data_IF_216354635467
#
_entry.id   IF_216354635467
#
_cell.length_a   1.000
_cell.length_b   1.000
_cell.length_c   1.000
_cell.angle_alpha   90.00
_cell.angle_beta   90.00
_cell.angle_gamma   90.00
#
_symmetry.space_group_name_H-M   'P 1'
#
loop_
_entity.id
_entity.type
_entity.pdbx_description
1 polymer ?
#
# COMPACT_ATOMS: atom_id res chain seq x y z
N UNK A 1 29.69 4.72 10.23
CA UNK A 1 29.09 5.66 10.38
C UNK A 1 27.40 5.12 10.40
N UNK A 2 26.64 5.50 11.29
CA UNK A 2 25.73 4.74 11.79
C UNK A 2 24.64 4.94 9.90
N UNK A 3 23.67 3.84 9.56
CA UNK A 3 23.10 3.87 8.77
C UNK A 3 22.00 5.21 9.17
N UNK A 4 21.53 6.29 8.97
CA UNK A 4 20.67 7.37 9.04
C UNK A 4 19.54 6.54 8.57
N UNK A 5 18.31 5.69 9.23
CA UNK A 5 17.05 5.14 9.13
C UNK A 5 16.93 6.19 7.71
N UNK A 6 16.68 5.68 6.73
CA UNK A 6 16.05 6.64 5.76
C UNK A 6 14.67 7.54 6.06
N UNK A 7 14.23 8.28 5.92
CA UNK A 7 12.72 8.24 5.94
C UNK A 7 12.20 7.97 4.49
N UNK A 8 11.13 7.99 4.73
CA UNK A 8 10.42 7.50 3.85
C UNK A 8 9.13 7.74 3.26
N UNK A 9 8.39 7.85 2.67
CA UNK A 9 6.84 7.73 2.53
C UNK A 9 6.69 6.93 0.89
N UNK A 10 5.64 6.31 1.60
CA UNK A 10 5.13 5.11 -0.03
C UNK A 10 3.60 4.79 -0.06
N UNK A 11 3.81 5.02 -1.48
CA UNK A 11 1.42 4.79 -1.45
C UNK A 11 1.41 3.29 -1.75
N UNK A 12 0.38 2.84 -1.24
CA UNK A 12 -0.38 1.69 -1.67
C UNK A 12 -1.55 1.66 -2.82
N UNK A 13 -1.08 1.39 -4.58
CA UNK A 13 -1.59 1.69 -5.62
C UNK A 13 -1.82 0.72 -6.13
N UNK A 14 -3.05 0.60 -7.03
CA UNK A 14 -4.05 -0.03 -8.28
C UNK A 14 -5.28 0.69 -8.79
N UNK A 15 -4.92 0.29 -9.53
CA UNK A 15 -6.44 0.70 -10.34
C UNK A 15 -7.53 -0.16 -10.69
N UNK A 16 -7.63 -1.16 -9.37
CA UNK A 16 -8.55 -2.13 -9.31
C UNK A 16 -9.27 -1.83 -7.99
N UNK A 17 -10.39 -1.91 -7.68
CA UNK A 17 -11.00 -2.26 -6.39
C UNK A 17 -11.57 -3.85 -6.13
N UNK A 18 -11.56 -4.06 -4.86
CA UNK A 18 -11.23 -5.27 -4.02
C UNK A 18 -10.20 -5.94 -4.17
N UNK A 19 -8.55 -5.44 -4.41
CA UNK A 19 -7.18 -6.13 -4.38
C UNK A 19 -6.73 -6.31 -3.01
N UNK A 20 -6.98 -5.69 -2.24
CA UNK A 20 -6.85 -5.14 -0.93
C UNK A 20 -5.80 -4.37 -0.45
N UNK A 21 -6.17 -3.67 -0.92
CA UNK A 21 -5.16 -2.01 -0.36
C UNK A 21 -4.61 -1.58 0.44
N UNK A 22 -6.27 -1.61 1.01
CA UNK A 22 -6.69 -1.17 2.58
C UNK A 22 -5.67 -2.02 3.60
N UNK A 23 -5.94 -3.22 3.07
CA UNK A 23 -5.23 -4.40 4.17
C UNK A 23 -3.23 -4.53 3.96
N UNK A 24 -3.16 -4.29 2.68
CA UNK A 24 -1.80 -4.05 2.85
C UNK A 24 -1.03 -3.13 3.65
N UNK A 25 -1.79 -1.86 3.41
CA UNK A 25 -1.32 -0.43 3.87
C UNK A 25 -1.49 -0.61 5.08
N UNK A 26 -2.22 -1.29 5.74
CA UNK A 26 -2.62 -0.68 7.31
C UNK A 26 -1.36 -2.12 8.12
N UNK A 27 -1.20 -3.36 7.22
CA UNK A 27 -0.40 -4.01 8.12
C UNK A 27 1.01 -3.49 8.02
N UNK A 28 1.15 -2.96 6.41
CA UNK A 28 2.75 -2.52 6.33
C UNK A 28 2.95 -1.34 7.33
N UNK A 29 1.78 -0.31 7.40
CA UNK A 29 2.14 0.58 8.59
C UNK A 29 2.60 0.38 9.95
N UNK A 30 1.83 -0.86 10.34
CA UNK A 30 1.87 -1.85 11.56
C UNK A 30 3.02 -2.49 12.01
N UNK A 31 3.75 -2.92 10.17
CA UNK A 31 4.98 -3.66 11.13
C UNK A 31 6.46 -2.39 10.26
N UNK A 32 5.58 -1.30 10.27
CA UNK A 32 6.62 -0.34 10.42
C UNK A 32 7.26 0.55 11.55
N UNK A 33 6.13 0.56 12.44
CA UNK A 33 6.34 0.68 13.78
C UNK A 33 7.70 -0.11 14.64
N UNK A 34 8.09 -0.74 14.08
CA UNK A 34 9.28 -2.08 14.66
C UNK A 34 10.50 -1.35 13.82
N UNK A 35 10.39 -0.35 13.30
CA UNK A 35 11.32 0.37 12.45
C UNK A 35 11.58 2.11 12.89
N UNK A 36 10.25 2.90 13.18
CA UNK A 36 10.42 4.24 13.06
C UNK A 36 9.23 5.11 13.76
N UNK A 37 8.62 5.74 13.47
CA UNK A 37 7.33 6.59 13.68
C UNK A 37 6.81 6.77 12.70
N UNK A 38 5.46 6.31 12.77
CA UNK A 38 4.45 5.94 11.64
C UNK A 38 3.34 6.81 11.21
N UNK A 39 2.67 7.50 10.00
CA UNK A 39 2.06 8.04 9.94
C UNK A 39 1.64 7.23 9.06
N UNK A 40 -0.02 6.53 9.19
CA UNK A 40 -0.86 5.82 7.77
C UNK A 40 -1.98 6.80 7.25
N UNK A 41 -1.86 7.16 6.28
CA UNK A 41 -2.95 8.39 6.08
C UNK A 41 -3.92 7.52 5.36
N UNK A 42 -5.23 7.72 4.86
CA UNK A 42 -6.11 7.13 4.45
C UNK A 42 -6.39 8.15 3.00
N UNK A 43 -6.21 8.43 2.15
CA UNK A 43 -6.59 8.67 0.81
C UNK A 43 -7.92 8.47 0.34
N UNK A 44 -8.51 6.98 0.05
CA UNK A 44 -9.54 6.78 -0.70
C UNK A 44 -10.87 7.65 0.08
N UNK A 45 -11.48 8.11 -0.83
CA UNK A 45 -13.15 8.87 -0.32
C UNK A 45 -14.00 7.73 0.45
N UNK A 46 -13.54 6.71 0.28
CA UNK A 46 -14.73 5.36 0.23
C UNK A 46 -14.18 5.27 2.16
N UNK A 47 -12.42 5.46 2.79
CA UNK A 47 -12.41 5.77 4.21
C UNK A 47 -12.25 4.05 4.53
N UNK A 48 -12.40 2.93 3.14
CA UNK A 48 -12.10 1.80 4.14
C UNK A 48 -10.80 1.26 4.93
N UNK A 49 -9.70 1.45 4.79
CA UNK A 49 -8.76 2.07 6.00
C UNK A 49 -9.23 2.69 7.35
N UNK A 50 -9.89 3.89 7.47
CA UNK A 50 -9.92 4.63 8.24
C UNK A 50 -11.04 3.88 9.20
N UNK A 51 -12.13 3.28 8.57
CA UNK A 51 -13.32 2.61 8.82
C UNK A 51 -12.91 1.07 9.01
N UNK A 52 -12.03 0.53 8.85
CA UNK A 52 -11.45 -0.58 9.08
C UNK A 52 -10.95 -0.92 10.44
N UNK A 53 -10.27 0.28 10.59
CA UNK A 53 -9.59 0.42 12.04
C UNK A 53 -10.12 0.61 13.38
N UNK A 54 -11.57 1.02 13.04
CA UNK A 54 -12.66 1.55 13.87
C UNK A 54 -12.58 2.76 14.16
N UNK A 55 -12.18 3.97 13.29
CA UNK A 55 -12.24 5.43 13.31
C UNK A 55 -13.48 6.17 12.96
N UNK A 56 -14.57 5.86 12.37
CA UNK A 56 -15.52 5.95 11.42
C UNK A 56 -16.01 6.98 12.08
N UNK A 57 -15.96 7.71 13.53
CA UNK A 57 -16.18 9.19 13.42
C UNK A 57 -15.23 9.87 13.31
N UNK A 58 -13.80 9.75 13.13
CA UNK A 58 -13.09 10.75 12.88
C UNK A 58 -13.45 10.88 11.05
N UNK A 59 -13.77 10.03 10.09
CA UNK A 59 -13.84 10.13 8.65
C UNK A 59 -15.31 11.17 8.76
N UNK A 60 -16.49 11.30 9.80
CA UNK A 60 -17.20 12.15 9.34
C UNK A 60 -17.30 13.67 10.18
N UNK A 61 -16.27 14.17 10.49
CA UNK A 61 -15.62 15.03 11.50
C UNK A 61 -16.39 16.44 10.48
N UNK A 62 -16.17 17.66 11.35
CA UNK A 62 -16.41 18.61 10.45
C UNK A 62 -15.10 19.28 10.38
N UNK A 63 -14.01 19.11 10.57
CA UNK A 63 -12.45 19.60 10.10
C UNK A 63 -11.81 18.33 9.30
N UNK A 64 -11.81 18.17 8.00
CA UNK A 64 -11.65 16.90 7.21
C UNK A 64 -10.37 17.32 6.61
N UNK A 65 -9.78 16.03 6.13
CA UNK A 65 -8.24 16.21 4.66
C UNK A 65 -8.57 16.69 3.76
N UNK A 66 -9.81 16.92 3.76
CA UNK A 66 -10.36 18.12 2.01
C UNK A 66 -9.96 19.65 2.36
N UNK A 67 -10.49 20.08 3.34
CA UNK A 67 -10.18 21.20 3.49
C UNK A 67 -8.29 21.49 4.05
N UNK A 68 -7.58 20.45 4.60
CA UNK A 68 -6.25 20.77 4.76
C UNK A 68 -5.59 20.55 3.16
N UNK A 69 -6.26 20.06 2.40
CA UNK A 69 -5.58 19.52 1.53
C UNK A 69 -6.01 20.73 0.00
N UNK A 70 -7.03 21.61 0.51
CA UNK A 70 -7.56 22.21 -0.44
C UNK A 70 -7.28 23.66 -0.09
N UNK A 71 -6.61 23.52 1.58
CA UNK A 71 -6.09 25.02 2.01
C UNK A 71 -7.37 25.61 2.44
N UNK A 72 -8.56 25.14 3.12
CA UNK A 72 -9.15 26.02 3.54
C UNK A 72 -9.73 26.33 5.10
N UNK A 73 -9.35 27.38 5.39
CA UNK A 73 -8.66 27.94 6.67
C UNK A 73 -7.32 27.95 7.29
N UNK A 74 -7.20 27.31 8.39
CA UNK A 74 -5.64 27.98 9.05
C UNK A 74 -5.42 26.28 9.40
N UNK A 75 -6.21 25.09 9.20
CA UNK A 75 -6.12 24.02 9.83
C UNK A 75 -4.75 22.78 9.04
N UNK A 76 -4.18 22.28 9.93
CA UNK A 76 -2.85 21.78 8.86
C UNK A 76 -2.78 19.85 9.41
N UNK A 77 -2.38 19.50 8.50
CA UNK A 77 -2.76 17.60 8.60
C UNK A 77 -2.67 17.36 10.58
N UNK A 78 -1.90 18.13 11.00
CA UNK A 78 -1.45 17.75 12.35
C UNK A 78 -2.36 17.60 13.47
N UNK A 79 -3.73 18.87 12.79
CA UNK A 79 -4.90 18.80 13.91
C UNK A 79 -5.91 17.85 13.52
N UNK A 80 -5.57 16.92 12.26
CA UNK A 80 -6.27 15.73 12.23
C UNK A 80 -6.14 14.65 12.88
N UNK A 81 -4.72 14.23 13.02
CA UNK A 81 -4.05 12.97 13.22
C UNK A 81 -4.40 12.56 14.61
N UNK A 82 -4.99 11.22 14.57
CA UNK A 82 -5.85 10.45 15.84
C UNK A 82 -4.68 9.54 16.27
N UNK A 83 -4.35 9.45 17.26
CA UNK A 83 -3.40 8.36 17.90
C UNK A 83 -4.25 6.99 17.73
N UNK A 84 -3.47 5.95 17.70
CA UNK A 84 -4.08 4.80 17.58
C UNK A 84 -3.10 4.09 18.58
N UNK A 85 -3.93 2.88 18.81
CA UNK A 85 -3.13 1.30 19.76
C UNK A 85 -2.77 1.04 19.08
N UNK A 86 -2.14 0.89 17.51
CA UNK A 86 -1.37 0.42 16.95
C UNK A 86 0.24 0.47 17.05
N UNK A 87 0.32 2.17 18.04
CA UNK A 87 1.55 2.25 17.21
C UNK A 87 2.41 3.38 16.61
N UNK A 88 1.58 3.49 15.45
CA UNK A 88 1.04 4.02 14.53
C UNK A 88 0.12 5.29 15.02
N UNK A 89 0.41 6.58 13.89
CA UNK A 89 -1.06 7.42 14.09
C UNK A 89 -1.74 7.29 12.83
N UNK A 90 -3.40 7.73 12.94
CA UNK A 90 -3.75 7.96 11.52
C UNK A 90 -4.33 9.18 11.24
N UNK A 91 -3.77 9.71 9.66
CA UNK A 91 -4.50 10.70 9.36
C UNK A 91 -5.53 10.27 8.79
N UNK A 92 -6.79 10.64 9.00
CA UNK A 92 -8.61 9.61 8.25
C UNK A 92 -8.77 10.50 7.35
N UNK A 93 -9.05 9.34 6.22
CA UNK A 93 -10.47 9.97 5.08
C UNK A 93 -11.32 10.83 5.82
N UNK A 94 -12.03 11.08 4.42
CA UNK A 94 -13.52 12.25 4.82
C UNK A 94 -14.26 11.64 3.54
N UNK A 95 -15.28 11.69 3.80
CA UNK A 95 -16.35 11.20 3.30
C UNK A 95 -16.45 13.03 1.61
N UNK A 96 -15.82 14.19 2.05
CA UNK A 96 -15.65 15.03 1.19
C UNK A 96 -14.42 14.77 0.16
N UNK A 97 -13.45 13.99 0.50
CA UNK A 97 -12.60 13.82 -0.32
C UNK A 97 -12.75 13.36 -1.66
N UNK A 98 -14.22 12.92 -2.17
CA UNK A 98 -14.72 12.77 -3.49
C UNK A 98 -15.07 14.14 -4.22
N UNK A 99 -15.24 15.17 -2.97
CA UNK A 99 -15.74 16.53 -4.09
C UNK A 99 -14.19 17.16 -4.04
N UNK A 100 -13.47 16.68 -3.18
CA UNK A 100 -11.60 17.63 -3.18
C UNK A 100 -10.97 17.13 -4.83
N UNK A 101 -11.32 15.53 -4.83
CA UNK A 101 -10.93 15.52 -6.55
C UNK A 101 -11.22 16.48 -7.47
N UNK A 102 -12.68 16.72 -7.42
CA UNK A 102 -12.49 17.66 -8.85
C UNK A 102 -12.41 19.01 -8.54
N UNK A 103 -12.20 20.11 -7.33
CA UNK A 103 -11.68 21.19 -6.91
C UNK A 103 -9.92 20.87 -6.92
N UNK A 104 -9.49 19.48 -6.89
CA UNK A 104 -7.93 19.78 -6.88
C UNK A 104 -7.36 19.63 -8.57
N UNK A 105 -8.47 19.38 -9.60
CA UNK A 105 -8.03 19.32 -10.70
C UNK A 105 -7.82 20.69 -11.28
N UNK A 106 -8.57 21.90 -10.56
CA UNK A 106 -8.63 23.12 -10.89
C UNK A 106 -7.87 23.98 -10.28
N UNK A 107 -7.10 23.61 -9.04
CA UNK A 107 -6.40 24.35 -7.94
C UNK A 107 -4.86 24.61 -8.57
N UNK A 108 -4.32 25.83 -8.45
CA UNK A 108 -2.85 26.10 -8.38
C UNK A 108 -1.94 24.91 -7.56
N UNK A 109 -1.34 24.12 -8.49
CA UNK A 109 -0.34 23.27 -8.13
C UNK A 109 -1.14 21.94 -7.40
N UNK A 110 -2.08 21.56 -8.05
CA UNK A 110 -2.94 20.77 -7.36
C UNK A 110 -2.79 19.47 -7.37
N UNK A 111 -1.85 19.02 -7.93
CA UNK A 111 -0.84 17.29 -7.95
C UNK A 111 0.15 17.25 -6.67
N UNK A 112 0.52 18.48 -6.39
CA UNK A 112 1.59 18.74 -5.28
C UNK A 112 0.88 18.37 -3.63
N UNK A 113 -0.56 19.17 -3.57
CA UNK A 113 -1.20 19.40 -2.33
C UNK A 113 -0.98 18.58 -1.14
N UNK A 114 -1.10 16.49 -1.41
CA UNK A 114 -0.34 16.04 -0.74
C UNK A 114 0.74 16.21 -0.05
N UNK A 115 1.84 16.17 -0.87
CA UNK A 115 3.41 16.93 -0.67
C UNK A 115 3.50 17.68 0.16
N UNK A 116 2.81 19.04 -0.08
CA UNK A 116 3.34 20.19 0.52
C UNK A 116 2.34 20.42 1.88
N UNK A 117 1.25 19.80 1.91
CA UNK A 117 0.39 19.88 2.83
C UNK A 117 0.49 19.02 4.39
N UNK A 118 1.10 17.60 3.59
CA UNK A 118 1.57 16.33 4.62
C UNK A 118 2.45 16.00 4.75
N UNK A 119 3.54 15.91 3.63
CA UNK A 119 4.56 14.80 3.72
C UNK A 119 5.81 15.66 3.94
N UNK A 120 5.92 16.76 3.28
CA UNK A 120 7.25 18.14 3.71
C UNK A 120 6.88 18.79 5.41
N UNK A 121 5.64 18.70 6.07
CA UNK A 121 5.55 19.19 6.90
C UNK A 121 5.86 18.13 8.20
N UNK A 122 5.96 17.04 7.65
CA UNK A 122 5.50 15.73 8.79
C UNK A 122 6.73 15.03 8.71
N UNK A 123 6.94 14.28 7.47
CA UNK A 123 7.98 13.11 6.81
C UNK A 123 9.30 13.81 7.54
N UNK A 124 10.09 13.03 8.71
CA UNK A 124 11.76 13.80 8.70
C UNK A 124 11.43 14.31 10.36
N UNK A 125 10.36 14.52 10.42
CA UNK A 125 10.14 15.56 11.65
C UNK A 125 9.10 14.97 12.81
N UNK A 126 8.27 14.56 12.39
CA UNK A 126 7.39 14.14 13.24
C UNK A 126 7.44 12.43 12.89
N UNK A 127 7.13 12.02 11.85
CA UNK A 127 7.50 10.55 11.46
C UNK A 127 8.23 10.23 10.53
N UNK A 128 8.94 9.13 10.89
CA UNK A 128 10.29 8.55 9.91
C UNK A 128 9.66 8.01 8.61
N UNK A 129 8.04 7.07 8.36
CA UNK A 129 7.53 6.68 7.86
C UNK A 129 5.90 7.38 7.63
N UNK A 130 5.66 7.07 6.44
CA UNK A 130 4.15 7.75 5.93
C UNK A 130 3.60 6.65 4.69
N UNK A 131 2.57 5.94 5.11
CA UNK A 131 2.13 4.96 4.55
C UNK A 131 0.75 5.32 4.16
N UNK A 132 0.33 5.66 2.44
CA UNK A 132 -1.12 6.01 2.32
C UNK A 132 -1.68 5.24 1.47
N UNK A 133 -2.72 4.82 1.86
CA UNK A 133 -3.77 4.24 1.22
C UNK A 133 -4.42 4.84 0.23
N UNK A 134 -4.76 4.67 -1.46
CA UNK A 134 -4.56 5.23 -1.92
C UNK A 134 -6.42 4.66 -3.00
N UNK A 135 -6.99 5.72 -3.80
CA UNK A 135 -8.32 5.02 -4.09
C UNK A 135 -8.22 3.96 -5.50
N UNK A 136 -9.07 3.35 -5.41
CA UNK A 136 -9.10 2.07 -6.83
C UNK A 136 -9.04 2.80 -8.27
N UNK A 137 -9.15 4.57 -8.36
CA UNK A 137 -9.44 4.66 -9.47
C UNK A 137 -8.50 5.62 -10.00
N UNK A 138 -8.33 6.25 -11.52
CA UNK A 138 -7.54 7.18 -11.83
C UNK A 138 -8.00 8.58 -10.83
N UNK A 139 -6.96 9.36 -10.50
CA UNK A 139 -7.80 10.98 -10.41
C UNK A 139 -6.53 11.60 -9.33
N UNK A 140 -7.30 12.58 -9.11
CA UNK A 140 -6.32 13.63 -8.57
C UNK A 140 -5.64 13.58 -7.04
N UNK A 141 -6.37 12.73 -6.33
CA UNK A 141 -5.78 12.18 -5.21
C UNK A 141 -4.54 10.70 -5.31
N UNK A 142 -5.08 9.96 -6.25
CA UNK A 142 -3.41 9.09 -6.85
C UNK A 142 -2.40 9.80 -7.51
N UNK A 143 -2.04 10.91 -8.21
CA UNK A 143 -1.85 11.59 -8.78
C UNK A 143 -1.01 12.37 -7.51
N UNK A 144 -2.13 13.15 -6.56
CA UNK A 144 -0.99 13.70 -5.34
C UNK A 144 -0.35 13.41 -4.70
N UNK A 145 -0.48 11.55 -4.38
CA UNK A 145 0.09 10.46 -3.40
C UNK A 145 1.59 10.06 -4.08
N UNK A 146 0.96 9.99 -5.65
CA UNK A 146 2.42 9.72 -6.08
C UNK A 146 2.99 10.90 -6.36
N UNK A 147 2.84 11.99 -6.53
CA UNK A 147 3.64 12.95 -6.45
C UNK A 147 4.36 13.19 -4.78
N UNK A 148 4.22 13.37 -4.11
CA UNK A 148 3.98 12.97 -2.22
C UNK A 148 5.05 11.62 -1.87
N UNK A 149 4.79 10.99 -2.81
CA UNK A 149 5.72 9.79 -2.06
C UNK A 149 7.12 9.00 -2.92
N UNK A 150 6.65 9.14 -4.28
CA UNK A 150 7.65 8.60 -5.46
C UNK A 150 7.76 7.57 -5.00
N UNK A 151 7.59 6.68 -4.13
CA UNK A 151 7.80 5.25 -3.83
C UNK A 151 5.98 4.48 -3.96
N UNK A 152 5.94 3.30 -4.78
CA UNK A 152 4.63 2.46 -4.67
C UNK A 152 4.60 1.04 -4.22
N UNK A 153 3.99 0.89 -3.68
CA UNK A 153 3.30 -0.60 -3.94
C UNK A 153 2.07 -1.18 -4.04
N UNK A 154 2.52 -2.30 -5.09
CA UNK A 154 0.88 -2.71 -5.95
C UNK A 154 0.83 -4.07 -5.77
N UNK A 155 -0.45 -4.23 -5.37
CA UNK A 155 -1.09 -5.39 -4.95
C UNK A 155 -1.52 -5.38 -5.88
N UNK A 156 -1.49 -7.06 -6.10
CA UNK A 156 -1.62 -8.12 -7.49
C UNK A 156 -2.75 -9.23 -6.74
N UNK A 157 -3.93 -9.68 -7.10
CA UNK A 157 -4.62 -11.05 -7.12
C UNK A 157 -4.61 -11.45 -8.26
N UNK A 158 -4.96 -13.05 -8.28
CA UNK A 158 -4.93 -13.84 -9.08
C UNK A 158 -6.33 -13.54 -10.02
N UNK A 159 -6.03 -13.66 -11.26
CA UNK A 159 -6.91 -13.96 -12.08
C UNK A 159 -7.35 -12.91 -13.37
N UNK A 160 -7.44 -12.98 -14.57
CA UNK A 160 -7.18 -12.19 -15.53
C UNK A 160 -7.65 -10.68 -15.76
N UNK A 161 -8.67 -10.40 -15.01
CA UNK A 161 -8.75 -9.18 -14.25
C UNK A 161 -7.39 -7.89 -14.03
N UNK A 162 -6.54 -8.48 -13.17
CA UNK A 162 -5.44 -8.21 -12.59
C UNK A 162 -4.41 -8.24 -13.63
N UNK A 163 -4.30 -8.90 -13.93
CA UNK A 163 -2.98 -8.53 -15.11
C UNK A 163 -3.83 -6.78 -15.95
N UNK A 164 -4.76 -6.65 -15.98
CA UNK A 164 -5.43 -5.47 -16.93
C UNK A 164 -5.67 -4.57 -15.25
N UNK A 165 -5.77 -4.94 -14.32
CA UNK A 165 -5.74 -3.78 -13.27
C UNK A 165 -4.22 -3.70 -13.25
N UNK A 166 -3.13 -3.98 -13.03
CA UNK A 166 -1.83 -3.64 -13.29
C UNK A 166 -1.84 -3.09 -14.56
N UNK A 167 -1.96 -3.25 -15.76
CA UNK A 167 -1.71 -2.86 -16.86
C UNK A 167 -2.36 -1.34 -16.82
N UNK A 168 -3.60 -1.09 -16.80
CA UNK A 168 -4.20 0.01 -16.12
C UNK A 168 -3.07 1.29 -15.46
N UNK A 169 -2.82 0.57 -13.81
CA UNK A 169 -2.23 1.39 -13.01
C UNK A 169 -0.70 1.58 -14.02
N UNK A 170 0.20 1.38 -14.61
CA UNK A 170 0.95 1.16 -15.06
C UNK A 170 1.04 2.31 -16.27
N UNK A 171 -0.43 2.03 -17.20
CA UNK A 171 -0.19 3.17 -18.42
C UNK A 171 -1.29 4.26 -17.99
N UNK A 172 -1.70 4.33 -16.93
CA UNK A 172 -2.66 5.73 -16.78
C UNK A 172 -2.03 6.22 -15.51
N UNK A 173 -1.61 5.57 -14.51
CA UNK A 173 -1.10 5.88 -13.72
C UNK A 173 0.75 6.46 -13.08
N UNK A 174 1.21 5.10 -13.22
CA UNK A 174 2.67 5.68 -13.01
C UNK A 174 3.49 5.93 -14.07
N UNK A 175 4.00 5.36 -15.78
CA UNK A 175 4.43 5.90 -17.25
C UNK A 175 3.70 7.35 -17.18
N UNK A 176 2.43 7.60 -17.09
CA UNK A 176 2.73 9.56 -17.16
C UNK A 176 3.15 10.37 -16.34
N UNK A 177 3.06 9.85 -14.92
CA UNK A 177 3.74 10.65 -13.98
C UNK A 177 5.27 10.61 -13.95
N UNK A 178 6.08 9.42 -14.50
CA UNK A 178 7.33 9.45 -15.24
C UNK A 178 7.40 10.07 -15.73
N UNK A 179 7.15 10.92 -16.58
CA UNK A 179 7.56 11.69 -17.60
C UNK A 179 7.93 12.95 -16.91
N UNK A 180 7.49 13.43 -15.34
CA UNK A 180 7.58 14.61 -14.34
C UNK A 180 8.29 14.13 -13.15
N UNK A 181 8.50 13.16 -12.64
CA UNK A 181 8.87 12.74 -11.69
C UNK A 181 9.49 11.57 -11.39
N UNK A 182 10.34 11.41 -10.22
CA UNK A 182 10.96 9.58 -10.39
C UNK A 182 10.14 8.50 -9.36
N UNK A 183 8.99 7.78 -10.35
CA UNK A 183 8.63 6.89 -9.03
C UNK A 183 9.40 5.25 -9.23
N UNK A 184 9.64 5.40 -8.01
CA UNK A 184 10.20 3.71 -7.95
C UNK A 184 9.07 2.57 -7.22
N UNK A 185 8.82 1.45 -8.41
CA UNK A 185 8.17 0.67 -7.79
C UNK A 185 8.81 -0.37 -6.72
N UNK A 186 8.65 -0.49 -5.60
CA UNK A 186 9.20 -0.79 -4.75
C UNK A 186 9.20 -2.52 -4.52
N UNK A 187 8.07 -2.65 -4.56
CA UNK A 187 7.50 -4.38 -4.79
C UNK A 187 6.61 -4.40 -5.58
N UNK A 188 5.46 -5.05 -5.91
CA UNK A 188 4.98 -6.10 -6.57
C UNK A 188 3.99 -7.39 -5.32
N UNK A 189 3.35 -7.31 -5.24
CA UNK A 189 2.69 -7.94 -4.19
C UNK A 189 1.51 -8.85 -4.47
N UNK A 190 1.89 -9.77 -4.61
CA UNK A 190 0.78 -11.01 -4.88
C UNK A 190 -0.27 -11.01 -3.54
N UNK A 191 -1.27 -10.77 -3.62
CA UNK A 191 -2.09 -11.07 -2.58
C UNK A 191 -3.18 -11.93 -3.04
N UNK A 192 -3.76 -12.18 -1.55
CA UNK A 192 -5.68 -13.08 -2.01
C UNK A 192 -5.55 -14.26 -2.83
N UNK A 193 -4.06 -15.01 -2.58
CA UNK A 193 -4.16 -16.07 -3.04
C UNK A 193 -4.08 -17.57 -2.04
N UNK A 194 -5.14 -18.40 -2.78
CA UNK A 194 -6.33 -19.34 -2.34
C UNK A 194 -6.16 -20.68 -2.78
N UNK A 195 -5.31 -20.89 -3.57
CA UNK A 195 -5.22 -22.37 -4.67
C UNK A 195 -3.95 -22.80 -4.38
N UNK A 196 -3.86 -23.84 -4.73
CA UNK A 196 -2.87 -24.89 -4.57
C UNK A 196 -1.49 -24.83 -6.08
N UNK A 197 -0.72 -24.37 -5.87
CA UNK A 197 0.53 -24.09 -7.04
C UNK A 197 0.90 -25.13 -7.77
N UNK A 198 1.15 -26.67 -7.32
CA UNK A 198 1.63 -27.26 -7.74
C UNK A 198 -0.06 -28.03 -9.23
N UNK A 199 -0.94 -27.34 -9.41
CA UNK A 199 -1.70 -27.03 -10.36
C UNK A 199 -1.65 -26.38 -11.00
N UNK A 200 -2.23 -26.06 -12.34
CA UNK A 200 -2.56 -25.10 -13.21
C UNK A 200 -3.55 -24.24 -12.76
N UNK A 201 -3.63 -22.99 -11.93
CA UNK A 201 -4.18 -22.53 -11.41
C UNK A 201 -3.82 -20.98 -11.62
N UNK A 202 -5.19 -19.70 -11.64
CA UNK A 202 -4.58 -18.54 -11.75
C UNK A 202 -4.30 -17.89 -10.94
N UNK A 203 -3.81 -18.29 -9.45
CA UNK A 203 -2.73 -18.00 -8.37
C UNK A 203 -1.37 -18.72 -8.83
N UNK A 204 -1.06 -19.40 -10.04
CA UNK A 204 0.30 -19.97 -10.81
C UNK A 204 0.37 -18.90 -11.39
N UNK A 205 -0.72 -18.84 -12.52
CA UNK A 205 -0.45 -18.15 -13.57
C UNK A 205 0.40 -16.99 -13.02
N UNK A 206 -0.35 -16.33 -12.15
CA UNK A 206 -0.10 -14.78 -12.01
C UNK A 206 1.44 -14.86 -11.11
N UNK A 207 1.92 -15.75 -10.49
CA UNK A 207 3.23 -16.08 -9.71
C UNK A 207 4.11 -16.82 -11.06
N UNK A 208 4.14 -17.30 -11.79
CA UNK A 208 4.58 -17.59 -12.91
C UNK A 208 5.10 -16.47 -13.66
N UNK A 209 4.23 -15.22 -13.90
CA UNK A 209 4.23 -13.91 -15.44
C UNK A 209 5.32 -13.44 -13.98
N UNK A 210 4.60 -13.13 -12.18
CA UNK A 210 5.52 -12.01 -12.10
C UNK A 210 6.69 -12.33 -12.00
N UNK A 211 7.03 -13.60 -11.98
CA UNK A 211 8.88 -14.34 -11.83
C UNK A 211 9.57 -14.58 -12.34
N UNK A 212 8.49 -14.47 -13.78
CA UNK A 212 9.64 -15.12 -15.19
C UNK A 212 9.81 -13.83 -16.00
N UNK A 213 9.10 -12.61 -16.11
CA UNK A 213 8.99 -11.48 -16.42
C UNK A 213 10.24 -10.53 -16.16
N UNK A 214 11.11 -9.97 -16.94
CA UNK A 214 11.98 -9.00 -16.73
C UNK A 214 12.27 -8.17 -16.18
N UNK A 215 10.97 -7.15 -16.57
CA UNK A 215 10.09 -6.30 -15.81
C UNK A 215 9.95 -6.22 -14.53
N UNK A 216 9.33 -7.66 -13.78
CA UNK A 216 8.52 -7.56 -12.46
C UNK A 216 9.76 -8.71 -11.56
N UNK A 217 10.17 -9.38 -12.19
CA UNK A 217 10.75 -10.34 -11.55
C UNK A 217 12.18 -9.53 -9.94
N UNK A 218 12.40 -8.31 -10.25
CA UNK A 218 13.54 -8.12 -9.35
C UNK A 218 12.54 -7.14 -8.21
N UNK A 219 11.04 -6.82 -8.66
CA UNK A 219 10.38 -6.43 -7.86
C UNK A 219 9.18 -7.19 -7.23
N UNK A 220 9.39 -8.03 -6.88
CA UNK A 220 8.77 -9.63 -6.08
C UNK A 220 9.93 -10.11 -4.46
N UNK A 221 8.96 -9.63 -3.68
CA UNK A 221 9.43 -9.92 -2.73
C UNK A 221 9.69 -11.41 -2.45
N UNK A 222 10.58 -11.56 -1.36
CA UNK A 222 11.01 -13.28 -1.00
C UNK A 222 9.79 -13.82 -1.25
N UNK A 223 9.06 -13.53 -0.14
CA UNK A 223 8.04 -14.33 0.61
C UNK A 223 7.24 -14.85 -0.86
N UNK A 224 7.31 -14.38 -2.05
CA UNK A 224 6.33 -14.69 -3.10
C UNK A 224 6.90 -15.45 -4.44
N UNK A 225 8.71 -15.12 -4.38
CA UNK A 225 9.33 -15.91 -5.17
C UNK A 225 9.27 -16.84 -5.51
N UNK A 226 9.24 -17.57 -6.56
CA UNK A 226 9.90 -18.83 -6.69
C UNK A 226 10.03 -18.53 -8.22
N UNK A 227 11.60 -19.21 -8.55
CA UNK A 227 12.47 -19.73 -9.46
C UNK A 227 11.76 -20.36 -10.59
N UNK A 228 12.10 -20.57 -11.87
CA UNK A 228 11.76 -21.51 -12.48
C UNK A 228 12.17 -22.70 -12.79
N UNK A 229 13.40 -22.88 -12.16
CA UNK A 229 13.70 -24.73 -11.34
C UNK A 229 13.10 -24.91 -10.75
N UNK A 230 12.47 -23.96 -9.51
CA UNK A 230 11.45 -24.29 -8.35
C UNK A 230 10.02 -24.99 -9.08
N UNK A 231 9.38 -24.13 -9.73
CA UNK A 231 8.53 -24.45 -10.57
C UNK A 231 8.90 -25.85 -11.30
N UNK A 232 9.60 -26.36 -12.00
CA UNK A 232 9.87 -27.16 -12.80
C UNK A 232 9.91 -28.74 -11.64
N UNK A 233 10.22 -28.69 -10.43
CA UNK A 233 10.73 -29.35 -9.17
C UNK A 233 9.85 -29.34 -8.49
N UNK A 234 8.51 -28.55 -8.39
CA UNK A 234 7.18 -28.71 -7.92
C UNK A 234 6.51 -29.57 -8.82
N UNK A 235 6.63 -29.76 -10.39
CA UNK A 235 5.81 -30.62 -11.29
C UNK A 235 6.55 -31.63 -11.76
N UNK A 236 7.76 -31.90 -11.12
CA UNK A 236 8.30 -33.08 -11.10
C UNK A 236 8.25 -33.60 -10.18
N UNK A 237 6.85 -33.43 -8.76
CA UNK A 237 7.07 -33.82 -7.33
C UNK A 237 8.10 -33.99 -6.59
N UNK A 238 9.24 -33.31 -6.92
CA UNK A 238 10.68 -33.17 -6.45
C UNK A 238 10.89 -32.34 -4.80
N UNK A 239 9.95 -31.22 -5.30
CA UNK A 239 9.47 -30.03 -4.33
C UNK A 239 8.16 -29.99 -3.41
N UNK A 240 8.01 -29.73 -2.31
CA UNK A 240 7.12 -29.46 -2.05
C UNK A 240 6.52 -27.99 -2.48
N UNK A 241 5.22 -27.66 -2.36
CA UNK A 241 4.89 -26.06 -3.01
C UNK A 241 4.86 -25.31 -1.95
N UNK A 242 5.49 -24.48 -2.09
CA UNK A 242 5.64 -23.34 -0.78
C UNK A 242 4.30 -22.31 -1.01
N UNK A 243 4.25 -21.80 0.25
CA UNK A 243 2.73 -20.59 0.26
C UNK A 243 3.18 -19.50 0.17
N UNK A 244 3.48 -19.07 -1.41
CA UNK A 244 4.15 -17.90 -1.43
C UNK A 244 2.71 -16.78 -1.74
N UNK A 245 3.29 -15.47 -1.17
CA UNK A 245 2.56 -14.19 -1.68
C UNK A 245 1.34 -13.98 -0.23
N UNK A 246 0.67 -12.92 -0.12
CA UNK A 246 -0.04 -12.63 1.04
C UNK A 246 -1.23 -13.61 0.60
N UNK A 247 -1.55 -14.60 1.82
CA UNK A 247 -2.65 -15.68 1.26
C UNK A 247 -3.97 -14.76 1.69
N UNK A 248 -4.97 -15.04 1.01
CA UNK A 248 -6.79 -14.85 1.47
C UNK A 248 -6.73 -16.34 2.89
N UNK A 249 -6.81 -15.29 4.22
CA UNK A 249 -7.01 -16.31 5.13
C UNK A 249 -8.78 -15.91 6.47
N UNK A 250 -8.75 -16.94 6.50
CA UNK A 250 -9.66 -16.55 8.26
C UNK A 250 -9.02 -15.55 9.19
N UNK A 251 -7.80 -15.55 9.66
CA UNK A 251 -7.20 -14.40 10.68
C UNK A 251 -7.37 -13.18 9.70
N UNK A 252 -7.19 -12.65 8.36
CA UNK A 252 -6.62 -11.58 8.09
C UNK A 252 -8.49 -11.19 8.10
N UNK A 253 -9.21 -11.69 7.63
CA UNK A 253 -11.18 -11.62 7.48
C UNK A 253 -11.29 -11.07 8.78
N UNK A 254 -10.92 -12.19 9.96
CA UNK A 254 -11.37 -12.01 11.44
C UNK A 254 -10.59 -10.57 11.76
N UNK A 255 -9.31 -10.34 11.32
CA UNK A 255 -8.58 -8.80 11.93
C UNK A 255 -9.36 -7.49 11.38
N UNK A 256 -9.42 -7.48 10.41
CA UNK A 256 -10.59 -6.86 10.12
C UNK A 256 -11.36 -6.33 10.77
N UNK A 257 -12.51 -7.28 10.80
CA UNK A 257 -13.59 -7.48 11.32
C UNK A 257 -13.13 -6.85 12.97
N UNK A 258 -12.51 -7.13 13.50
CA UNK A 258 -11.80 -6.48 14.79
C UNK A 258 -11.34 -5.50 14.90
N UNK A 259 -11.27 -4.55 13.80
CA UNK A 259 -10.48 -3.62 13.84
C UNK A 259 -9.00 -3.28 14.20
N UNK A 260 -8.30 -4.29 14.06
CA UNK A 260 -6.93 -4.51 13.69
C UNK A 260 -5.92 -4.92 12.79
N UNK A 261 -5.10 -5.02 12.94
CA UNK A 261 -3.57 -5.45 12.05
C UNK A 261 -3.66 -6.54 12.41
N UNK A 262 -3.32 -7.63 11.85
CA UNK A 262 -2.64 -9.10 11.65
C UNK A 262 -2.14 -9.40 12.92
N UNK A 263 -1.06 -8.40 13.53
CA UNK A 263 -0.13 -8.32 14.51
C UNK A 263 -0.60 -8.38 15.64
N UNK A 264 -1.57 -7.30 16.08
CA UNK A 264 -1.91 -6.88 17.37
C UNK A 264 -3.69 -8.29 16.90
N UNK A 265 -3.93 -8.82 15.72
CA UNK A 265 -4.95 -9.55 16.02
C UNK A 265 -4.62 -11.23 16.13
N UNK A 266 -3.49 -11.62 15.57
CA UNK A 266 -2.82 -12.82 15.49
C UNK A 266 -1.30 -12.94 15.63
N UNK A 267 -0.33 -12.51 16.40
CA UNK A 267 1.03 -12.20 16.10
C UNK A 267 1.72 -13.40 15.77
N UNK A 268 1.07 -14.71 16.03
CA UNK A 268 2.16 -16.23 15.64
C UNK A 268 1.30 -16.38 14.37
N UNK A 269 0.61 -15.49 13.59
CA UNK A 269 0.22 -15.79 11.84
C UNK A 269 1.33 -15.94 11.08
N UNK A 270 1.41 -16.90 10.28
CA UNK A 270 2.80 -17.06 9.20
C UNK A 270 2.83 -15.68 8.25
N UNK A 271 1.73 -15.24 8.30
CA UNK A 271 1.61 -14.50 7.35
C UNK A 271 1.74 -12.53 7.59
N UNK A 272 2.25 -12.30 9.20
CA UNK A 272 3.08 -11.57 9.69
C UNK A 272 4.35 -11.40 9.38
N UNK A 273 5.19 -12.34 9.23
CA UNK A 273 6.93 -12.37 8.11
C UNK A 273 6.73 -11.80 7.04
N UNK A 274 5.66 -11.99 6.61
CA UNK A 274 5.36 -11.14 5.05
C UNK A 274 4.82 -9.80 4.76
N UNK A 275 4.54 -9.35 5.78
CA UNK A 275 4.31 -8.08 5.79
C UNK A 275 5.49 -7.24 6.80
N UNK A 276 6.49 -7.90 7.25
CA UNK A 276 7.77 -7.82 8.28
C UNK A 276 8.94 -7.43 6.83
N UNK A 277 8.70 -8.42 5.93
CA UNK A 277 9.70 -8.36 4.71
C UNK A 277 9.00 -7.03 3.53
N UNK A 278 7.98 -7.08 3.89
CA UNK A 278 7.56 -5.73 3.49
C UNK A 278 7.98 -4.45 3.95
N UNK A 279 7.80 -4.11 5.41
CA UNK A 279 8.80 -3.80 5.98
C UNK A 279 10.19 -2.79 5.55
N UNK A 280 10.46 -4.03 5.71
CA UNK A 280 12.01 -4.27 5.22
C UNK A 280 12.13 -3.63 3.23
N UNK A 281 11.54 -4.15 2.88
CA UNK A 281 11.53 -3.64 1.20
C UNK A 281 11.29 -1.57 1.68
N UNK A 282 10.39 -1.45 2.71
CA UNK A 282 9.94 -0.20 2.51
C UNK A 282 11.37 0.93 2.96
N UNK A 283 11.56 0.21 3.81
CA UNK A 283 12.94 0.96 4.72
C UNK A 283 14.32 0.92 3.82
N UNK A 284 14.29 0.06 3.27
CA UNK A 284 15.84 -0.27 2.48
C UNK A 284 15.47 0.32 0.55
N UNK A 285 14.58 0.72 0.65
CA UNK A 285 13.73 1.12 -0.82
C UNK A 285 14.08 0.23 -2.14
N UNK A 286 13.62 -0.99 -1.75
CA UNK A 286 13.47 -1.94 -3.06
C UNK A 286 13.22 -3.34 -2.04
N UNK A 287 13.21 -4.20 -3.26
CA UNK A 287 13.45 -5.49 -3.00
C UNK A 287 15.08 -6.31 -2.81
N UNK A 288 15.54 -6.34 -1.34
CA UNK A 288 16.85 -7.08 -1.31
C UNK A 288 17.26 -8.45 -2.08
N UNK A 289 18.34 -8.62 -2.50
CA UNK A 289 18.45 -10.34 -3.08
C UNK A 289 19.63 -10.65 -2.74
#
# INVERSE_FOLDING_TARGET
MSDAEKTRAVSVVILKGGVGKSTISMNLARQLTERGRVLFADLDPNGHATNGLGFGDAYRDELTLGDVILDKGDATAGDLIVETSFGFDLLPSSNTLEDVEKDLAGALQGSARVKTKIVDPLLGERYDYIVFDCPAYPGMLNNNALVATQNVIIPLEPGSSSIGGYKRTMDRLIKPAREYIDIEVLALVPNKLRERIDQRTEDRELLENLNTAEATQGKIPNFARITPAEFDAIDDGEMQPPKPGVRYSAALSKSLKAHQPLLDYDPENSQVENFEELASIVANGGVER
#
